data_IF_575627765584
#
_entry.id   IF_575627765584
#
_cell.length_a   1.000
_cell.length_b   1.000
_cell.length_c   1.000
_cell.angle_alpha   90.00
_cell.angle_beta   90.00
_cell.angle_gamma   90.00
#
_symmetry.space_group_name_H-M   'P 1'
#
loop_
_entity.id
_entity.type
_entity.pdbx_description
1 polymer ?
#
# COMPACT_ATOMS: atom_id res chain seq x y z
N UNK A 1 -42.83 -6.22 -19.70
CA UNK A 1 -42.00 -6.70 -18.24
C UNK A 1 -40.69 -6.80 -18.45
N UNK A 2 -39.48 -6.50 -17.90
CA UNK A 2 -38.77 -7.26 -17.64
C UNK A 2 -38.44 -8.19 -16.07
N UNK A 3 -38.19 -9.54 -16.02
CA UNK A 3 -38.42 -9.95 -15.23
C UNK A 3 -37.47 -10.05 -14.35
N UNK A 4 -37.46 -9.73 -13.00
CA UNK A 4 -36.88 -9.83 -11.97
C UNK A 4 -35.94 -10.79 -11.42
N UNK A 5 -34.60 -10.56 -11.72
CA UNK A 5 -33.50 -11.52 -11.39
C UNK A 5 -33.73 -11.50 -10.01
N UNK A 6 -34.41 -12.42 -9.10
CA UNK A 6 -34.70 -12.97 -7.89
C UNK A 6 -33.63 -13.55 -7.89
N UNK A 7 -32.34 -13.02 -7.03
CA UNK A 7 -30.88 -13.54 -6.51
C UNK A 7 -29.62 -12.96 -6.22
N UNK A 8 -29.37 -11.37 -6.43
CA UNK A 8 -28.65 -10.54 -6.40
C UNK A 8 -29.09 -8.80 -5.63
N UNK A 9 -29.01 -8.98 -4.46
CA UNK A 9 -29.66 -7.62 -4.17
C UNK A 9 -29.02 -6.73 -5.01
N UNK A 10 -29.37 -5.36 -5.74
CA UNK A 10 -29.49 -4.41 -6.62
C UNK A 10 -27.80 -3.33 -6.08
N UNK A 11 -27.45 -3.71 -5.29
CA UNK A 11 -26.10 -3.01 -4.93
C UNK A 11 -25.16 -4.19 -4.96
N UNK A 12 -23.72 -3.73 -5.24
CA UNK A 12 -22.52 -4.91 -5.41
C UNK A 12 -21.63 -3.91 -4.92
N UNK A 13 -20.95 -4.56 -4.00
CA UNK A 13 -19.81 -3.50 -3.14
C UNK A 13 -18.64 -4.13 -3.53
N UNK A 14 -17.54 -3.63 -3.19
CA UNK A 14 -15.99 -4.42 -3.34
C UNK A 14 -15.36 -3.47 -2.67
N UNK A 15 -14.39 -3.79 -2.09
CA UNK A 15 -12.92 -3.29 -1.39
C UNK A 15 -11.89 -3.78 -2.39
N UNK A 16 -11.69 -2.42 -3.32
CA UNK A 16 -10.21 -2.47 -3.67
C UNK A 16 -8.77 -1.88 -3.58
N UNK A 17 -7.90 -2.35 -3.56
CA UNK A 17 -6.47 -1.92 -3.45
C UNK A 17 -6.32 -1.98 -1.64
N UNK A 18 -5.35 -1.31 -0.80
CA UNK A 18 -5.07 -1.55 0.13
C UNK A 18 -5.67 -1.39 0.83
N UNK A 19 -5.54 -2.43 2.20
CA UNK A 19 -6.38 -2.45 3.38
C UNK A 19 -5.60 -1.89 4.68
N UNK A 20 -5.69 -1.31 5.68
CA UNK A 20 -5.27 -1.06 6.88
C UNK A 20 -4.44 -1.91 7.40
N UNK A 21 -3.29 -1.42 6.94
CA UNK A 21 -2.02 -2.71 7.73
C UNK A 21 -1.95 -2.99 9.02
N UNK A 22 -1.46 -3.66 9.48
CA UNK A 22 -1.56 -4.10 11.33
C UNK A 22 -0.21 -3.77 11.46
N UNK A 23 0.59 -3.02 12.61
CA UNK A 23 1.37 -2.53 12.91
C UNK A 23 2.40 -3.24 13.26
N UNK A 24 2.03 -4.58 13.61
CA UNK A 24 3.16 -6.08 13.52
C UNK A 24 3.68 -6.15 12.06
N UNK A 25 3.14 -6.63 11.28
CA UNK A 25 3.43 -6.33 9.53
C UNK A 25 4.35 -5.02 9.53
N UNK A 26 3.73 -4.05 9.55
CA UNK A 26 4.37 -2.44 9.53
C UNK A 26 5.83 -2.57 10.34
N UNK A 27 6.21 -3.20 11.48
CA UNK A 27 7.07 -2.97 12.22
C UNK A 27 8.54 -4.35 11.66
N UNK A 28 8.09 -5.55 11.56
CA UNK A 28 8.49 -6.26 10.60
C UNK A 28 9.66 -6.24 9.51
N UNK A 29 8.32 -5.07 8.28
CA UNK A 29 8.87 -4.53 7.41
C UNK A 29 9.94 -3.59 7.36
N UNK A 30 9.96 -2.85 8.96
CA UNK A 30 11.12 -1.84 8.74
C UNK A 30 12.44 -3.03 9.57
N UNK A 31 11.74 -3.73 10.42
CA UNK A 31 13.06 -4.55 10.77
C UNK A 31 13.83 -5.24 9.76
N UNK A 32 13.37 -6.17 8.51
CA UNK A 32 13.56 -6.24 7.42
C UNK A 32 14.51 -5.68 6.86
N UNK A 33 14.26 -4.19 6.18
CA UNK A 33 14.79 -3.24 5.45
C UNK A 33 15.92 -3.02 6.50
N UNK A 34 15.81 -2.66 7.40
CA UNK A 34 17.12 -2.78 8.81
C UNK A 34 18.12 -3.79 8.44
N UNK A 35 17.66 -4.48 7.67
CA UNK A 35 18.97 -5.93 7.83
C UNK A 35 18.55 -6.41 9.28
N UNK A 36 17.44 -6.67 10.19
CA UNK A 36 17.73 -7.04 11.59
C UNK A 36 16.27 -8.16 11.53
N UNK A 37 15.82 -8.76 10.64
CA UNK A 37 15.12 -9.45 10.45
C UNK A 37 15.16 -10.32 8.82
N UNK A 38 14.74 -11.74 9.04
CA UNK A 38 15.14 -12.17 7.70
C UNK A 38 13.77 -12.76 6.58
N UNK A 39 13.80 -12.54 5.42
CA UNK A 39 12.83 -12.93 4.40
C UNK A 39 11.91 -13.79 4.73
N UNK A 40 12.03 -14.97 5.54
CA UNK A 40 11.18 -15.67 6.00
C UNK A 40 10.14 -15.68 7.17
N UNK A 41 10.55 -14.89 8.15
CA UNK A 41 9.93 -14.14 8.83
C UNK A 41 8.79 -13.19 8.70
N UNK A 42 9.39 -12.29 7.72
CA UNK A 42 8.38 -11.05 6.83
C UNK A 42 7.65 -12.16 6.63
N UNK A 43 7.53 -13.00 5.86
CA UNK A 43 6.78 -13.77 4.88
C UNK A 43 5.74 -14.31 5.58
N UNK A 44 6.21 -14.88 6.77
CA UNK A 44 5.17 -15.73 7.88
C UNK A 44 4.24 -14.35 8.19
N UNK A 45 4.46 -13.59 8.30
CA UNK A 45 3.76 -12.12 9.09
C UNK A 45 2.67 -12.15 7.97
N UNK A 46 3.61 -12.06 7.09
CA UNK A 46 2.70 -11.18 5.86
C UNK A 46 1.29 -12.52 5.32
N UNK A 47 2.02 -13.68 5.72
CA UNK A 47 1.04 -15.23 5.24
C UNK A 47 -0.13 -14.90 6.04
N UNK A 48 -0.05 -14.37 7.57
CA UNK A 48 -0.86 -14.58 8.83
C UNK A 48 -1.61 -13.11 8.47
N UNK A 49 -1.16 -12.21 8.17
CA UNK A 49 -1.98 -10.84 8.09
C UNK A 49 -3.07 -10.89 6.72
N UNK A 50 -2.65 -11.60 5.71
CA UNK A 50 -3.46 -12.01 4.44
C UNK A 50 -4.81 -13.02 5.00
N UNK A 51 -4.76 -14.02 5.38
CA UNK A 51 -5.13 -14.70 5.93
C UNK A 51 -6.18 -14.07 6.68
N UNK A 52 -5.83 -13.48 7.78
CA UNK A 52 -6.63 -12.43 8.45
C UNK A 52 -7.72 -11.42 7.51
N UNK A 53 -7.42 -10.84 6.99
CA UNK A 53 -7.84 -10.27 6.15
C UNK A 53 -8.57 -10.84 5.20
N UNK A 54 -8.46 -11.90 5.00
CA UNK A 54 -9.37 -12.47 3.70
C UNK A 54 -10.26 -13.04 4.34
N UNK A 55 -10.08 -13.70 5.88
CA UNK A 55 -11.20 -14.32 6.54
C UNK A 55 -12.25 -13.30 6.66
N UNK A 56 -11.57 -11.80 7.25
CA UNK A 56 -12.77 -11.09 7.84
C UNK A 56 -13.65 -10.66 6.82
N UNK A 57 -13.36 -10.50 4.90
CA UNK A 57 -13.51 -9.90 4.05
C UNK A 57 -14.74 -11.18 3.54
N UNK A 58 -14.38 -12.29 3.72
CA UNK A 58 -15.47 -13.42 3.65
C UNK A 58 -16.49 -13.43 4.78
N UNK A 59 -15.96 -13.10 6.06
CA UNK A 59 -17.12 -13.12 6.88
C UNK A 59 -18.19 -11.89 6.98
N UNK A 60 -17.78 -11.01 5.78
CA UNK A 60 -18.81 -10.13 5.96
C UNK A 60 -19.35 -10.09 4.36
N UNK A 61 -19.02 -11.14 3.86
CA UNK A 61 -20.06 -11.33 2.65
C UNK A 61 -19.82 -10.76 1.71
N UNK A 62 -18.37 -10.24 1.21
CA UNK A 62 -17.91 -9.92 0.54
C UNK A 62 -17.60 -10.88 -1.01
N UNK A 63 -17.72 -10.76 -2.19
CA UNK A 63 -17.64 -12.12 -3.22
C UNK A 63 -16.03 -11.58 -3.73
N UNK A 64 -15.87 -10.33 -4.26
CA UNK A 64 -14.59 -10.05 -4.32
C UNK A 64 -13.42 -9.66 -3.17
N UNK A 65 -12.54 -10.29 -3.17
CA UNK A 65 -11.45 -10.64 -1.99
C UNK A 65 -10.28 -10.11 -2.56
N UNK A 66 -9.61 -8.79 -1.78
CA UNK A 66 -8.27 -8.56 -2.09
C UNK A 66 -7.23 -9.05 -1.02
N UNK A 67 -6.50 -9.33 -1.05
CA UNK A 67 -4.95 -9.23 0.34
C UNK A 67 -4.54 -8.14 0.76
N UNK A 68 -5.45 -6.81 0.54
CA UNK A 68 -5.32 -5.86 1.03
C UNK A 68 -3.67 -5.34 0.63
N UNK A 69 -2.95 -5.43 -0.12
CA UNK A 69 -1.42 -5.07 -0.79
C UNK A 69 -0.90 -5.34 0.40
N UNK A 70 -0.47 -5.99 1.40
CA UNK A 70 0.10 -6.28 2.17
C UNK A 70 1.46 -6.51 1.95
N UNK A 71 1.87 -6.91 0.94
CA UNK A 71 3.45 -7.72 0.24
C UNK A 71 3.67 -6.63 -0.13
N UNK A 72 2.68 -5.49 -0.47
CA UNK A 72 3.44 -4.55 -1.29
C UNK A 72 4.01 -3.03 -0.44
N UNK A 73 4.84 -3.76 -0.10
CA UNK A 73 6.30 -3.08 0.58
C UNK A 73 7.04 -1.75 0.09
N UNK A 74 6.44 -0.51 -0.21
CA UNK A 74 7.58 0.41 -0.91
C UNK A 74 8.98 0.18 -0.34
N UNK A 75 10.11 -0.77 -0.93
CA UNK A 75 11.65 -0.54 -0.78
C UNK A 75 12.19 0.50 -1.17
N UNK A 76 12.50 1.34 -0.31
CA UNK A 76 13.75 2.16 -0.74
C UNK A 76 13.20 3.77 -0.28
N UNK A 77 11.87 3.73 0.33
CA UNK A 77 11.56 5.04 0.27
C UNK A 77 11.97 5.63 1.93
N UNK A 78 12.65 6.76 1.88
CA UNK A 78 13.18 7.51 2.75
C UNK A 78 12.11 8.02 3.94
N UNK A 79 12.03 8.39 4.65
CA UNK A 79 10.60 9.49 5.76
C UNK A 79 11.94 11.07 6.06
N UNK A 80 11.43 11.84 5.01
CA UNK A 80 11.99 12.89 5.39
C UNK A 80 11.07 14.15 6.04
N UNK A 81 11.60 14.74 7.47
CA UNK A 81 10.77 15.28 8.22
C UNK A 81 10.78 16.52 7.71
N UNK A 82 11.73 17.42 6.94
CA UNK A 82 11.76 18.34 6.83
C UNK A 82 12.39 18.65 5.54
N UNK A 83 11.65 18.89 4.40
CA UNK A 83 12.40 18.71 3.12
C UNK A 83 13.00 19.64 2.37
N UNK A 84 13.78 19.59 1.14
CA UNK A 84 14.48 20.63 0.24
C UNK A 84 13.42 21.12 -0.06
N UNK A 85 12.62 22.54 -0.25
CA UNK A 85 11.66 23.38 -1.26
C UNK A 85 11.86 22.48 -2.83
N UNK A 86 13.71 22.59 -3.04
CA UNK A 86 14.15 22.50 -5.01
C UNK A 86 13.61 20.85 -5.03
N UNK A 87 13.41 20.06 -4.04
CA UNK A 87 13.00 18.37 -4.46
C UNK A 87 11.39 18.43 -5.68
N UNK A 88 10.82 19.98 -4.87
CA UNK A 88 9.79 20.02 -5.64
C UNK A 88 9.42 20.68 -6.96
N UNK A 89 8.88 19.82 -8.02
CA UNK A 89 9.02 20.65 -9.12
C UNK A 89 7.83 21.60 -9.39
N UNK A 90 8.15 22.40 -9.16
CA UNK A 90 7.63 24.22 -9.44
C UNK A 90 6.78 24.62 -10.41
N UNK A 91 6.55 23.86 -11.47
CA UNK A 91 5.65 24.17 -12.54
C UNK A 91 3.98 23.77 -12.23
N UNK A 92 4.07 23.16 -11.26
CA UNK A 92 2.42 23.72 -10.72
C UNK A 92 2.31 24.21 -10.06
N UNK A 93 1.41 25.56 -10.40
CA UNK A 93 0.46 26.97 -9.91
C UNK A 93 0.91 26.74 -8.20
N UNK A 94 -0.02 24.83 -7.80
CA UNK A 94 -0.25 24.54 -6.72
C UNK A 94 0.63 24.56 -5.89
N UNK A 95 2.15 23.82 -6.39
CA UNK A 95 3.03 23.39 -5.61
C UNK A 95 3.74 24.78 -5.56
N UNK A 96 3.73 25.51 -6.34
CA UNK A 96 4.80 27.16 -6.13
C UNK A 96 4.12 27.68 -4.73
N UNK A 97 3.09 27.53 -4.89
CA UNK A 97 1.70 28.94 -3.67
C UNK A 97 1.79 27.82 -2.49
N UNK A 98 1.91 26.48 -2.43
CA UNK A 98 2.06 25.62 -1.35
C UNK A 98 3.61 25.73 -0.31
N UNK A 99 4.76 25.51 -1.70
CA UNK A 99 5.77 26.06 -0.93
C UNK A 99 6.38 27.09 0.03
N UNK A 100 5.83 28.29 -0.66
CA UNK A 100 5.68 29.62 -0.53
C UNK A 100 5.45 30.38 0.85
N UNK A 101 4.07 29.44 1.26
CA UNK A 101 3.35 29.82 2.09
C UNK A 101 3.41 28.46 3.58
N UNK A 102 3.89 27.95 3.03
CA UNK A 102 4.08 26.29 3.92
C UNK A 102 5.25 25.07 3.73
N UNK A 103 5.36 25.06 5.30
CA UNK A 103 6.90 24.12 5.22
C UNK A 103 5.96 22.88 4.80
N UNK A 104 5.94 21.91 3.78
CA UNK A 104 5.36 20.86 4.00
C UNK A 104 5.91 19.76 4.76
N UNK A 105 5.04 19.39 5.39
CA UNK A 105 5.45 18.74 6.41
C UNK A 105 5.75 16.97 6.08
N UNK A 106 6.49 16.19 6.65
CA UNK A 106 6.87 14.78 6.38
C UNK A 106 6.65 14.50 4.85
N UNK A 107 7.82 14.60 4.17
CA UNK A 107 8.12 14.16 2.80
C UNK A 107 8.39 12.59 2.45
N UNK A 108 7.96 11.63 1.79
CA UNK A 108 8.67 10.43 1.61
C UNK A 108 9.11 10.40 0.32
N UNK A 109 10.52 10.10 0.23
CA UNK A 109 11.70 10.26 -1.29
C UNK A 109 11.86 9.02 -1.20
N UNK A 110 11.86 8.23 -2.40
CA UNK A 110 12.15 7.28 -3.10
C UNK A 110 13.61 7.36 -3.16
N UNK A 111 14.63 6.89 -2.20
CA UNK A 111 16.26 7.26 -1.89
C UNK A 111 16.94 6.40 -2.96
N UNK A 112 16.64 5.34 -3.04
CA UNK A 112 17.10 4.10 -4.06
C UNK A 112 17.04 3.66 -5.43
N UNK A 113 17.54 3.13 -5.97
CA UNK A 113 16.92 2.51 -7.40
C UNK A 113 16.00 1.54 -7.16
N UNK A 114 14.91 1.95 -7.91
CA UNK A 114 13.64 1.04 -8.14
C UNK A 114 14.41 -0.34 -8.63
N UNK A 115 13.92 -1.54 -7.91
CA UNK A 115 15.17 -2.34 -8.40
C UNK A 115 13.29 -3.39 -9.11
N UNK A 116 13.55 -3.51 -10.48
CA UNK A 116 12.74 -4.58 -10.95
C UNK A 116 13.44 -6.08 -10.58
N UNK A 117 12.17 -7.03 -10.14
CA UNK A 117 12.46 -8.15 -9.77
C UNK A 117 12.37 -9.14 -11.18
N UNK A 118 12.96 -8.57 -12.27
CA UNK A 118 12.75 -9.20 -13.19
C UNK A 118 11.41 -9.12 -14.34
N UNK A 119 10.97 -9.24 -15.04
CA UNK A 119 9.68 -9.90 -15.80
C UNK A 119 9.01 -11.28 -15.47
N UNK A 120 7.77 -10.69 -14.88
CA UNK A 120 6.88 -11.84 -14.66
C UNK A 120 6.44 -12.77 -16.28
N UNK A 121 6.58 -12.27 -17.24
CA UNK A 121 5.81 -12.35 -18.67
C UNK A 121 6.64 -12.50 -19.65
N UNK A 122 7.75 -13.30 -19.38
CA UNK A 122 8.41 -14.51 -20.59
C UNK A 122 9.46 -15.31 -19.35
N UNK A 123 8.87 -16.68 -19.78
CA UNK A 123 9.96 -17.53 -20.17
C UNK A 123 10.06 -17.71 -21.62
#
# INVERSE_FOLDING_TARGET
>A
KVAARHGQPPFHVELLGSLFCMLKLLDTCHAYEAGKENAEALRKVEDRDVQEIVKAQVSLGFHAITDGEYRRYPQGITKIAVPDPDVFRIYSLSINTITKKYKPRRTLLHTSSIKHKGSSYTD
#
